data_IF_434581355828
#
_entry.id   IF_434581355828
#
_cell.length_a   1.000
_cell.length_b   1.000
_cell.length_c   1.000
_cell.angle_alpha   90.00
_cell.angle_beta   90.00
_cell.angle_gamma   90.00
#
_symmetry.space_group_name_H-M   'P 1'
#
loop_
_entity.id
_entity.type
_entity.pdbx_description
1 polymer ?
#
# COMPACT_ATOMS: atom_id res chain seq x y z
N UNK A 1 15.67 9.09 5.20
CA UNK A 1 14.67 9.75 5.72
C UNK A 1 15.38 11.49 5.31
N UNK A 2 16.28 11.90 6.45
CA UNK A 2 16.79 12.96 6.94
C UNK A 2 17.68 13.40 6.05
N UNK A 3 18.59 12.61 4.84
CA UNK A 3 19.15 13.10 3.59
C UNK A 3 18.17 13.58 2.97
N UNK A 4 16.98 13.41 2.66
CA UNK A 4 15.96 14.15 1.83
C UNK A 4 15.35 15.26 2.71
N UNK A 5 14.58 15.23 3.82
CA UNK A 5 13.74 16.37 4.61
C UNK A 5 14.62 16.89 5.84
N UNK A 6 15.54 16.65 5.91
CA UNK A 6 15.95 17.43 7.33
C UNK A 6 16.03 17.00 8.57
N UNK A 7 16.31 17.28 9.27
CA UNK A 7 16.36 16.91 10.95
C UNK A 7 15.21 17.89 11.89
N UNK A 8 15.73 18.84 11.71
CA UNK A 8 14.50 20.01 12.51
C UNK A 8 14.02 20.90 11.46
N UNK A 9 14.11 20.48 10.47
CA UNK A 9 13.36 21.65 9.33
C UNK A 9 12.31 20.39 8.20
N UNK A 10 11.78 19.48 8.61
CA UNK A 10 11.11 18.76 8.15
C UNK A 10 10.21 19.08 7.94
N UNK A 11 10.03 19.89 6.43
CA UNK A 11 8.36 20.53 5.66
C UNK A 11 7.30 19.38 5.86
N UNK A 12 5.96 19.91 6.04
CA UNK A 12 4.73 19.18 5.61
C UNK A 12 4.61 19.23 4.46
N UNK A 13 3.81 18.28 3.17
CA UNK A 13 3.88 18.23 2.19
C UNK A 13 2.40 18.86 1.49
N UNK A 14 1.98 19.98 2.29
CA UNK A 14 1.02 20.90 2.40
C UNK A 14 1.01 22.05 1.39
N UNK A 15 2.02 22.26 0.86
CA UNK A 15 2.89 23.19 0.43
C UNK A 15 2.16 23.39 -1.20
N UNK A 16 3.44 24.38 -1.66
CA UNK A 16 3.29 24.21 -3.63
C UNK A 16 4.37 23.14 -3.67
N UNK A 17 3.50 22.02 -4.27
CA UNK A 17 4.31 21.08 -4.88
C UNK A 17 5.79 21.53 -6.06
N UNK A 18 5.31 22.49 -6.74
CA UNK A 18 6.63 23.00 -7.39
C UNK A 18 7.21 23.37 -7.12
N UNK A 19 7.00 24.42 -6.06
CA UNK A 19 8.37 24.72 -4.37
C UNK A 19 9.04 23.32 -4.34
N UNK A 20 8.59 22.22 -3.67
CA UNK A 20 8.69 20.92 -3.18
C UNK A 20 9.75 20.50 -4.66
N UNK A 21 9.20 20.61 -5.13
CA UNK A 21 10.08 19.77 -6.24
C UNK A 21 11.14 19.81 -7.02
N UNK A 22 11.42 22.04 -6.73
CA UNK A 22 12.79 21.91 -6.99
C UNK A 22 13.37 22.29 -5.50
N UNK A 23 13.05 22.12 -4.83
CA UNK A 23 13.90 22.24 -3.61
C UNK A 23 14.52 20.55 -3.59
N UNK A 24 13.87 19.45 -3.88
CA UNK A 24 14.15 17.64 -4.10
C UNK A 24 14.94 17.96 -4.91
N UNK A 25 15.31 18.73 -6.22
CA UNK A 25 16.13 18.35 -7.14
C UNK A 25 17.61 18.81 -6.46
N UNK A 26 17.48 19.58 -6.06
CA UNK A 26 18.86 20.74 -5.06
C UNK A 26 19.16 19.66 -4.11
N UNK A 27 18.76 19.06 -3.23
CA UNK A 27 19.08 18.18 -1.91
C UNK A 27 19.51 16.96 -2.91
N UNK A 28 18.91 16.57 -3.96
CA UNK A 28 19.81 15.44 -4.51
C UNK A 28 20.82 15.92 -5.20
N UNK A 29 20.72 16.75 -5.84
CA UNK A 29 22.41 17.68 -6.67
C UNK A 29 23.68 17.42 -5.99
N UNK A 30 23.16 17.74 -3.93
CA UNK A 30 24.24 17.43 -2.91
C UNK A 30 25.35 16.46 -3.79
N UNK A 31 24.84 15.08 -3.81
CA UNK A 31 25.41 14.08 -4.23
C UNK A 31 25.20 13.51 -5.39
N UNK A 32 24.50 14.08 -6.39
CA UNK A 32 24.14 13.89 -7.60
C UNK A 32 24.14 14.98 -8.70
N UNK A 33 25.49 16.12 -9.13
CA UNK A 33 25.49 17.08 -10.00
C UNK A 33 24.56 17.34 -11.19
N UNK A 34 24.83 16.40 -11.45
CA UNK A 34 24.14 16.47 -12.73
C UNK A 34 22.46 15.91 -12.80
N UNK A 35 22.07 16.18 -11.67
CA UNK A 35 20.63 14.96 -11.15
C UNK A 35 19.60 16.77 -11.90
N UNK A 36 18.63 15.98 -12.77
CA UNK A 36 17.60 17.00 -13.56
C UNK A 36 16.05 16.98 -12.98
N UNK A 37 15.21 17.86 -13.28
CA UNK A 37 13.96 17.24 -12.88
C UNK A 37 13.33 15.84 -12.99
N UNK A 38 14.02 15.75 -14.07
CA UNK A 38 13.37 14.24 -14.26
C UNK A 38 13.51 13.29 -13.15
N UNK A 39 14.77 13.51 -12.78
CA UNK A 39 15.55 12.66 -11.66
C UNK A 39 14.32 12.74 -10.31
N UNK A 40 14.31 13.92 -9.90
CA UNK A 40 13.26 14.26 -8.86
C UNK A 40 11.78 13.41 -9.16
N UNK A 41 11.47 13.10 -10.41
CA UNK A 41 10.33 12.85 -10.93
C UNK A 41 10.06 11.22 -10.58
N UNK A 42 11.73 10.28 -10.35
CA UNK A 42 11.36 8.97 -10.06
C UNK A 42 10.56 9.11 -8.89
N UNK A 43 10.44 7.53 -8.26
CA UNK A 43 9.47 7.35 -7.52
C UNK A 43 9.99 7.20 -6.27
N UNK A 44 9.34 8.66 -5.62
CA UNK A 44 9.94 8.89 -4.20
C UNK A 44 8.93 8.93 -3.11
N UNK A 45 7.93 7.98 -3.37
CA UNK A 45 7.05 7.68 -1.94
C UNK A 45 5.78 8.32 -1.85
N UNK A 46 5.69 9.98 -2.57
CA UNK A 46 5.41 11.15 -2.01
C UNK A 46 4.21 11.37 -2.96
N UNK A 47 3.84 10.54 -3.39
CA UNK A 47 2.66 10.40 -4.65
C UNK A 47 1.36 9.89 -4.45
N UNK A 48 0.33 10.72 -4.80
CA UNK A 48 -1.15 10.00 -4.30
C UNK A 48 -1.59 9.36 -5.66
N UNK A 49 -1.26 8.36 -6.46
CA UNK A 49 -1.44 7.98 -7.92
C UNK A 49 -3.26 8.57 -7.77
N UNK A 50 -3.19 9.25 -8.66
CA UNK A 50 -4.89 9.99 -9.14
C UNK A 50 -5.02 9.27 -10.95
N UNK A 51 -5.86 9.41 -11.58
CA UNK A 51 -6.33 9.34 -12.65
C UNK A 51 -5.44 10.56 -13.90
N UNK A 52 -5.11 11.39 -13.29
CA UNK A 52 -4.90 12.46 -14.41
C UNK A 52 -3.47 12.78 -13.94
N UNK A 53 -2.62 11.78 -13.42
CA UNK A 53 -0.95 11.87 -12.63
C UNK A 53 -0.44 10.43 -13.23
N UNK A 54 -1.03 9.55 -13.19
CA UNK A 54 -0.59 8.24 -12.82
C UNK A 54 -1.71 7.51 -13.05
N UNK A 55 -2.06 7.13 -14.01
CA UNK A 55 -3.90 6.29 -14.41
C UNK A 55 -3.03 5.05 -13.88
N UNK A 56 -2.22 4.41 -14.76
CA UNK A 56 -2.26 2.57 -14.36
C UNK A 56 -2.07 2.60 -13.05
N UNK A 57 -1.31 3.44 -12.34
CA UNK A 57 -1.14 3.00 -10.84
C UNK A 57 -2.26 3.41 -10.10
N UNK A 58 -3.17 4.22 -10.41
CA UNK A 58 -4.41 4.26 -9.57
C UNK A 58 -5.27 3.30 -10.35
N UNK A 59 -5.10 2.52 -11.46
CA UNK A 59 -6.16 1.69 -11.58
C UNK A 59 -5.56 0.37 -10.70
N UNK A 60 -4.36 0.13 -10.79
CA UNK A 60 -3.77 -1.26 -9.99
C UNK A 60 -4.45 -1.17 -8.43
N UNK A 61 -3.93 0.46 -7.92
CA UNK A 61 -4.69 0.63 -6.49
C UNK A 61 -5.36 0.44 -6.22
N UNK A 62 -6.43 0.10 -7.01
CA UNK A 62 -8.24 0.40 -7.07
C UNK A 62 -8.37 -0.97 -7.36
N UNK A 63 -7.71 -1.60 -7.91
CA UNK A 63 -7.78 -3.33 -8.25
C UNK A 63 -7.66 -4.25 -7.28
N UNK A 64 -6.73 -3.65 -6.75
CA UNK A 64 -5.94 -4.24 -5.26
C UNK A 64 -6.49 -3.80 -3.95
N UNK A 65 -7.10 -2.58 -4.22
CA UNK A 65 -7.86 -2.44 -2.68
C UNK A 65 -9.18 -3.18 -2.88
N UNK A 66 -10.04 -3.85 -3.87
CA UNK A 66 -10.89 -4.25 -4.05
C UNK A 66 -10.29 -6.24 -3.71
N UNK A 67 -9.29 -6.76 -4.72
CA UNK A 67 -8.72 -7.35 -4.43
C UNK A 67 -8.46 -8.44 -3.24
N UNK A 68 -7.90 -7.48 -2.57
CA UNK A 68 -7.22 -8.19 -1.09
C UNK A 68 -8.45 -8.67 -0.15
N UNK A 69 -9.02 -8.01 -0.12
CA UNK A 69 -10.32 -8.02 1.17
C UNK A 69 -11.29 -9.08 0.53
N UNK A 70 -11.68 -9.11 -1.16
CA UNK A 70 -12.27 -9.71 -1.53
C UNK A 70 -11.62 -11.77 -1.26
N UNK A 71 -10.69 -11.98 -1.68
CA UNK A 71 -9.68 -12.85 -1.40
C UNK A 71 -9.87 -13.67 0.25
N UNK A 72 -9.14 -12.45 0.87
CA UNK A 72 -9.39 -12.62 2.72
C UNK A 72 -10.82 -12.99 2.93
N UNK A 73 -11.48 -12.33 2.62
CA UNK A 73 -13.02 -12.53 3.00
C UNK A 73 -13.49 -14.19 2.61
N UNK A 74 -13.24 -14.15 1.36
CA UNK A 74 -13.70 -15.68 0.50
C UNK A 74 -12.58 -16.68 1.61
N UNK A 75 -11.65 -16.48 2.18
CA UNK A 75 -10.87 -17.67 2.84
C UNK A 75 -11.67 -17.73 4.24
N UNK A 76 -11.68 -16.72 5.00
CA UNK A 76 -12.41 -16.67 5.92
C UNK A 76 -13.93 -17.39 6.16
N UNK A 77 -14.71 -17.13 5.47
CA UNK A 77 -15.83 -17.67 4.80
C UNK A 77 -15.32 -19.31 4.95
N UNK A 78 -14.58 -19.33 3.77
CA UNK A 78 -14.72 -21.05 3.98
C UNK A 78 -13.84 -21.80 4.94
N UNK A 79 -13.02 -21.27 5.44
CA UNK A 79 -12.38 -21.81 7.04
C UNK A 79 -13.34 -22.02 7.92
N UNK A 80 -14.38 -20.82 8.24
CA UNK A 80 -15.28 -21.17 9.39
C UNK A 80 -16.43 -22.15 8.82
N UNK A 81 -16.94 -22.39 7.71
CA UNK A 81 -17.26 -23.65 6.94
C UNK A 81 -16.66 -25.23 7.44
N UNK A 82 -15.92 -24.98 6.85
CA UNK A 82 -14.93 -26.12 7.11
C UNK A 82 -14.70 -26.29 9.10
N UNK A 83 -14.54 -25.73 9.67
CA UNK A 83 -14.66 -25.43 10.78
C UNK A 83 -16.01 -26.00 11.46
N UNK A 84 -16.82 -25.58 11.22
CA UNK A 84 -18.60 -25.80 11.31
C UNK A 84 -18.57 -26.85 10.67
N UNK A 85 -17.96 -27.45 9.92
CA UNK A 85 -18.80 -29.12 9.34
C UNK A 85 -17.87 -29.84 10.29
N UNK A 86 -16.37 -29.84 10.38
CA UNK A 86 -15.77 -30.45 10.81
C UNK A 86 -16.20 -30.87 12.91
N UNK A 87 -16.76 -29.63 13.30
CA UNK A 87 -17.23 -29.67 14.68
C UNK A 87 -18.76 -30.68 14.76
N UNK A 88 -19.80 -30.42 13.83
CA UNK A 88 -21.01 -30.83 13.72
C UNK A 88 -20.34 -32.17 13.31
N UNK A 89 -19.70 -32.87 12.39
CA UNK A 89 -19.45 -34.23 12.05
C UNK A 89 -18.67 -34.65 13.59
N UNK A 90 -17.88 -33.80 14.22
CA UNK A 90 -17.23 -34.80 15.50
C UNK A 90 -18.53 -35.16 16.63
N UNK A 91 -19.52 -34.29 16.39
CA UNK A 91 -20.67 -34.73 17.25
C UNK A 91 -21.14 -34.94 17.34
N UNK A 92 -21.23 -35.74 16.19
CA UNK A 92 -22.71 -36.70 15.63
C UNK A 92 -21.49 -38.32 15.69
N UNK A 93 -20.65 -38.51 15.52
CA UNK A 93 -19.80 -39.65 15.70
C UNK A 93 -19.64 -39.78 16.80
N UNK A 94 -19.21 -38.75 17.97
CA UNK A 94 -19.30 -38.78 19.83
C UNK A 94 -21.08 -39.52 20.05
N UNK A 95 -21.73 -38.83 19.31
CA UNK A 95 -22.94 -39.46 19.83
C UNK A 95 -23.64 -41.09 19.32
N UNK A 96 -22.86 -41.48 18.51
CA UNK A 96 -23.29 -42.74 17.35
C UNK A 96 -22.26 -43.98 18.63
N UNK A 97 -21.29 -43.84 19.18
CA UNK A 97 -20.35 -44.30 19.86
C UNK A 97 -20.61 -44.32 21.25
N UNK A 98 -21.78 -43.64 21.39
CA UNK A 98 -22.24 -43.98 23.08
C UNK A 98 -23.42 -44.82 23.12
N UNK A 99 -24.29 -45.26 22.18
CA UNK A 99 -25.13 -45.81 22.20
C UNK A 99 -25.05 -47.29 21.61
#
# INVERSE_FOLDING_TARGET
CTDCHGVHDIQTAHGDQSAMKTNLVKTCQECHPDATTSFADSWLGHYVPTLDNAPLVALVELFYRILIPAVIGFFIIYILIDLQRRIHDRRASKRQSQT
#
